data_IF_369649043807
#
_entry.id   IF_369649043807
#
_cell.length_a   1.000
_cell.length_b   1.000
_cell.length_c   1.000
_cell.angle_alpha   90.00
_cell.angle_beta   90.00
_cell.angle_gamma   90.00
#
_symmetry.space_group_name_H-M   'P 1'
#
loop_
_entity.id
_entity.type
_entity.pdbx_description
1 polymer ?
#
# COMPACT_ATOMS: atom_id res chain seq x y z
N UNK A 1 -8.38 0.91 13.16
CA UNK A 1 -8.53 -0.46 12.63
C UNK A 1 -9.31 -1.96 13.17
N UNK A 2 -10.15 -2.28 12.39
CA UNK A 2 -10.24 -3.98 12.91
C UNK A 2 -9.50 -4.49 13.55
N UNK A 3 -9.76 -5.06 14.22
CA UNK A 3 -8.24 -5.98 14.77
C UNK A 3 -6.92 -4.84 15.42
N UNK A 4 -7.15 -3.48 15.77
CA UNK A 4 -6.67 -2.61 16.29
C UNK A 4 -5.27 -3.51 16.88
N UNK A 5 -5.32 -4.32 18.06
CA UNK A 5 -4.62 -4.63 19.10
C UNK A 5 -3.63 -5.76 18.31
N UNK A 6 -3.88 -6.84 17.42
CA UNK A 6 -3.02 -7.90 16.54
C UNK A 6 -1.94 -6.98 15.55
N UNK A 7 -2.81 -5.90 15.56
CA UNK A 7 -1.82 -5.12 14.58
C UNK A 7 -0.71 -4.62 15.21
N UNK A 8 -1.33 -3.95 16.08
CA UNK A 8 -0.28 -3.17 16.93
C UNK A 8 1.08 -4.54 17.79
N UNK A 9 0.57 -5.32 18.15
CA UNK A 9 1.39 -6.26 18.44
C UNK A 9 2.56 -6.95 17.49
N UNK A 10 2.08 -6.78 16.47
CA UNK A 10 2.76 -7.52 15.17
C UNK A 10 3.65 -6.75 15.22
N UNK A 11 3.61 -5.37 14.48
CA UNK A 11 4.41 -3.99 14.38
C UNK A 11 5.38 -3.51 15.92
N UNK A 12 4.88 -4.15 17.11
CA UNK A 12 5.67 -3.83 18.12
C UNK A 12 7.10 -5.24 17.78
N UNK A 13 5.92 -6.62 17.98
CA UNK A 13 6.95 -7.70 17.80
C UNK A 13 8.26 -7.41 16.69
N UNK A 14 7.92 -7.19 15.35
CA UNK A 14 8.93 -6.80 14.18
C UNK A 14 9.76 -5.61 14.69
N UNK A 15 9.45 -5.33 15.24
CA UNK A 15 10.52 -3.58 15.52
C UNK A 15 9.75 -2.75 13.91
N UNK A 16 9.09 -2.90 13.63
CA UNK A 16 8.03 -2.03 12.69
C UNK A 16 7.83 -1.04 12.87
N UNK A 17 7.00 0.36 12.25
CA UNK A 17 6.46 1.50 11.95
C UNK A 17 5.13 1.50 11.41
N UNK A 18 4.45 2.52 11.77
CA UNK A 18 3.18 2.56 11.17
C UNK A 18 3.38 3.85 10.03
N UNK A 19 3.14 4.39 9.18
CA UNK A 19 2.80 5.75 8.80
C UNK A 19 1.56 6.03 8.59
N UNK A 20 0.91 6.92 7.82
CA UNK A 20 -0.07 7.56 7.31
C UNK A 20 0.34 7.58 5.97
N UNK A 21 -0.15 8.04 5.05
CA UNK A 21 0.06 8.68 3.78
C UNK A 21 -1.74 9.43 3.25
N UNK A 22 -1.54 10.30 2.47
CA UNK A 22 -2.36 11.15 2.16
C UNK A 22 -2.85 10.41 0.85
N UNK A 23 -4.37 10.52 0.61
CA UNK A 23 -5.05 9.60 -0.38
C UNK A 23 -4.98 10.27 -1.56
N UNK A 24 -5.01 11.51 -2.03
CA UNK A 24 -4.58 11.89 -3.18
C UNK A 24 -2.97 11.26 -3.78
N UNK A 25 -2.16 11.26 -2.59
CA UNK A 25 -1.20 9.96 -3.13
C UNK A 25 -1.02 8.77 -3.17
N UNK A 26 -2.45 8.30 -2.40
CA UNK A 26 -2.73 6.54 -3.08
C UNK A 26 -3.14 7.01 -4.23
N UNK A 27 -4.04 7.86 -4.22
CA UNK A 27 -4.56 8.19 -5.91
C UNK A 27 -3.48 8.20 -7.05
N UNK A 28 -3.03 9.03 -7.31
CA UNK A 28 -1.48 9.31 -7.74
C UNK A 28 -0.43 7.71 -8.10
N UNK A 29 -0.50 7.14 -7.08
CA UNK A 29 0.51 6.38 -7.15
C UNK A 29 -0.04 4.63 -8.17
N UNK A 30 -1.50 4.65 -7.37
CA UNK A 30 -2.70 3.72 -8.15
C UNK A 30 -1.84 3.99 -10.10
N UNK A 31 -2.99 5.27 -10.54
CA UNK A 31 -2.53 5.49 -11.77
C UNK A 31 -0.99 5.14 -12.32
N UNK A 32 -0.38 5.75 -11.86
CA UNK A 32 1.61 5.10 -11.72
C UNK A 32 1.65 3.72 -12.28
N UNK A 33 1.13 3.14 -11.01
CA UNK A 33 1.38 1.75 -11.27
C UNK A 33 0.51 1.33 -12.88
N UNK A 34 -0.79 1.66 -13.32
CA UNK A 34 -1.15 1.03 -14.08
C UNK A 34 -0.71 1.33 -15.59
N UNK A 35 0.18 2.86 -15.70
CA UNK A 35 1.02 2.74 -16.26
C UNK A 35 2.71 2.24 -16.80
N UNK A 36 3.14 1.03 -15.50
CA UNK A 36 4.21 0.37 -15.69
C UNK A 36 3.36 -1.58 -15.77
N UNK A 37 1.83 -1.27 -15.91
CA UNK A 37 1.75 -2.30 -16.58
C UNK A 37 0.85 -3.87 -14.89
N UNK A 38 0.47 -2.19 -13.95
CA UNK A 38 0.81 -3.29 -12.62
C UNK A 38 -1.20 -2.93 -12.53
N UNK A 39 -2.02 -4.35 -12.65
CA UNK A 39 -3.69 -3.84 -12.31
C UNK A 39 -3.94 -3.98 -10.44
N UNK A 40 -3.84 -3.14 -9.60
CA UNK A 40 -4.21 -2.96 -8.30
C UNK A 40 -5.03 -2.32 -7.75
N UNK A 41 -5.92 -3.10 -6.97
CA UNK A 41 -6.77 -1.91 -5.85
C UNK A 41 -6.43 -1.14 -5.78
N UNK A 42 -7.21 0.27 -5.73
CA UNK A 42 -6.95 1.91 -5.29
C UNK A 42 -5.93 1.63 -4.10
N UNK A 43 -6.71 0.81 -2.72
CA UNK A 43 -6.21 0.67 -1.29
C UNK A 43 -5.12 0.08 -1.50
N UNK A 44 -4.62 -1.01 -1.89
CA UNK A 44 -3.37 -1.42 -2.06
C UNK A 44 -1.76 -0.68 -2.59
N UNK A 45 -2.07 0.24 -3.45
CA UNK A 45 -1.22 1.67 -3.70
C UNK A 45 -0.50 2.31 -2.69
N UNK A 46 -1.60 1.96 -1.32
CA UNK A 46 -0.63 2.52 -0.32
C UNK A 46 0.90 2.16 0.62
N UNK A 47 0.68 0.95 0.09
CA UNK A 47 2.23 0.58 0.26
C UNK A 47 3.53 1.08 -0.76
N UNK A 48 2.84 1.14 -2.39
CA UNK A 48 4.12 1.82 -2.57
C UNK A 48 4.48 3.09 -2.02
N UNK A 49 3.31 4.05 -2.10
CA UNK A 49 3.76 5.45 -1.21
C UNK A 49 4.14 5.31 -0.22
N UNK A 50 3.91 4.48 0.71
CA UNK A 50 4.57 3.91 1.85
C UNK A 50 5.98 3.67 1.95
N UNK A 51 6.49 2.67 0.77
CA UNK A 51 7.79 2.98 0.70
C UNK A 51 8.37 3.42 0.18
N UNK A 52 8.18 4.52 -0.88
CA UNK A 52 8.86 5.57 -1.05
C UNK A 52 8.53 6.73 -0.15
N UNK A 53 7.97 7.08 1.16
CA UNK A 53 8.45 7.67 1.76
C UNK A 53 9.01 7.33 3.01
N UNK A 54 9.86 5.94 2.80
CA UNK A 54 10.13 5.35 3.79
C UNK A 54 11.56 5.04 3.06
N UNK A 55 11.74 5.21 2.00
CA UNK A 55 13.28 5.16 1.14
C UNK A 55 13.65 3.67 1.82
N UNK A 56 12.79 2.91 1.44
CA UNK A 56 12.80 0.82 1.42
C UNK A 56 14.25 1.25 0.21
N UNK A 57 14.94 0.07 0.75
CA UNK A 57 16.05 -0.10 -0.28
C UNK A 57 15.30 -1.32 -1.11
N UNK A 58 15.87 -1.30 -2.59
CA UNK A 58 16.19 -2.03 -3.64
C UNK A 58 16.10 -3.53 -2.89
N UNK A 59 15.06 -4.60 -3.61
CA UNK A 59 14.82 -6.30 -2.83
C UNK A 59 13.80 -5.59 -2.11
N UNK A 60 13.04 -4.78 -1.38
CA UNK A 60 11.93 -4.52 -0.34
C UNK A 60 10.67 -5.16 -1.38
N UNK A 61 10.30 -5.82 -0.56
CA UNK A 61 8.87 -6.88 -1.00
C UNK A 61 7.45 -5.98 -0.39
N UNK A 62 6.80 -5.83 -1.52
CA UNK A 62 5.45 -5.12 -1.15
C UNK A 62 4.52 -5.87 -0.88
N UNK A 63 3.62 -6.07 -0.40
CA UNK A 63 2.22 -6.65 -0.36
C UNK A 63 0.91 -6.01 -0.59
N UNK A 64 0.48 -6.81 -1.84
CA UNK A 64 -0.29 -6.04 -3.02
C UNK A 64 -1.76 -7.00 -2.44
N UNK A 65 -2.44 -6.65 -2.05
CA UNK A 65 -3.44 -7.83 -1.24
C UNK A 65 -5.04 -7.92 -1.97
N UNK A 66 -5.35 -6.86 -3.13
CA UNK A 66 -6.21 -7.22 -4.31
C UNK A 66 -6.10 -6.15 -5.18
N UNK A 67 -6.55 -7.37 -6.34
CA UNK A 67 -7.14 -7.22 -7.64
C UNK A 67 -7.34 -6.24 -8.01
N UNK A 68 -6.74 -4.83 -9.26
CA UNK A 68 -7.57 -3.76 -9.60
C UNK A 68 -8.83 -4.47 -10.61
N UNK A 69 -9.20 -6.01 -10.63
CA UNK A 69 -10.70 -6.01 -11.08
C UNK A 69 -11.29 -6.04 -10.41
N UNK A 70 -11.29 -5.41 -9.22
CA UNK A 70 -11.93 -5.66 -8.34
C UNK A 70 -12.52 -3.77 -8.36
N UNK A 71 -11.99 -3.09 -9.17
CA UNK A 71 -12.28 -1.65 -9.19
C UNK A 71 -13.14 -1.21 -10.51
N UNK A 72 -12.94 -2.08 -11.50
CA UNK A 72 -13.36 -1.80 -13.31
C UNK A 72 -14.51 -1.10 -12.79
N UNK A 73 -15.20 -1.08 -12.48
CA UNK A 73 -16.81 -0.79 -12.58
C UNK A 73 -17.15 0.53 -11.32
N UNK A 74 -15.84 0.97 -10.78
CA UNK A 74 -15.61 2.04 -9.92
C UNK A 74 -14.86 3.44 -10.53
N UNK A 75 -13.83 3.15 -11.62
CA UNK A 75 -12.93 3.88 -12.42
C UNK A 75 -12.74 3.78 -13.35
#
# INVERSE_FOLDING_TARGET
PTRAERSYAAVRYSGGRWIAVPDEAIEHAWRQAATVGMLIEPTSAAAIVGARTLHLPPGAVLIITGSGLKAIERY
#
